data_IF_535801569987
#
_entry.id   IF_535801569987
#
_cell.length_a   1.000
_cell.length_b   1.000
_cell.length_c   1.000
_cell.angle_alpha   90.00
_cell.angle_beta   90.00
_cell.angle_gamma   90.00
#
_symmetry.space_group_name_H-M   'P 1'
#
loop_
_entity.id
_entity.type
_entity.pdbx_description
1 polymer ?
#
# COMPACT_ATOMS: atom_id res chain seq x y z
N UNK A 1 -31.94 -59.11 24.91
CA UNK A 1 -32.07 -58.28 24.11
C UNK A 1 -31.62 -57.06 24.54
N UNK A 2 -30.64 -56.08 24.27
CA UNK A 2 -30.67 -54.62 25.22
C UNK A 2 -30.58 -53.62 24.01
N UNK A 3 -31.59 -53.33 23.96
CA UNK A 3 -32.29 -52.10 23.19
C UNK A 3 -31.40 -51.22 22.97
N UNK A 4 -30.41 -50.62 22.39
CA UNK A 4 -29.21 -49.82 22.10
C UNK A 4 -30.69 -48.09 22.16
N UNK A 5 -30.00 -47.48 23.26
CA UNK A 5 -30.48 -46.08 22.93
C UNK A 5 -30.33 -45.41 21.82
N UNK A 6 -30.64 -44.80 20.73
CA UNK A 6 -30.31 -43.76 19.67
C UNK A 6 -29.78 -42.13 20.82
N UNK A 7 -28.36 -41.61 21.58
CA UNK A 7 -28.32 -40.67 21.49
C UNK A 7 -28.99 -39.53 20.34
N UNK A 8 -30.17 -38.93 20.92
CA UNK A 8 -30.72 -37.64 20.04
C UNK A 8 -29.12 -36.52 20.41
N UNK A 9 -28.63 -36.41 19.29
CA UNK A 9 -27.65 -35.18 19.24
C UNK A 9 -28.65 -33.86 19.58
N UNK A 10 -28.98 -33.07 20.36
CA UNK A 10 -29.26 -32.02 20.34
C UNK A 10 -28.42 -31.08 19.50
N UNK A 11 -29.28 -30.15 18.31
CA UNK A 11 -28.88 -29.53 17.83
C UNK A 11 -27.76 -27.93 18.62
N UNK A 12 -26.54 -28.12 18.34
CA UNK A 12 -26.30 -27.00 19.39
C UNK A 12 -26.73 -25.70 18.65
N UNK A 13 -26.68 -24.93 19.80
CA UNK A 13 -27.10 -23.60 19.41
C UNK A 13 -26.46 -22.92 18.18
N UNK A 14 -26.83 -22.73 17.53
CA UNK A 14 -26.70 -22.08 16.55
C UNK A 14 -25.83 -20.43 16.55
N UNK A 15 -24.87 -19.99 16.44
CA UNK A 15 -24.41 -18.54 16.90
C UNK A 15 -25.45 -17.65 15.30
N UNK A 16 -26.15 -16.74 15.43
CA UNK A 16 -26.79 -15.84 14.43
C UNK A 16 -25.97 -15.20 14.15
N UNK A 17 -25.86 -15.13 12.60
CA UNK A 17 -24.57 -14.80 11.54
C UNK A 17 -24.69 -13.08 11.81
N UNK A 18 -25.20 -12.28 12.43
CA UNK A 18 -24.91 -10.93 12.47
C UNK A 18 -23.60 -10.80 13.93
N UNK A 19 -23.64 -12.12 14.69
CA UNK A 19 -22.57 -12.11 15.82
C UNK A 19 -21.42 -12.64 15.37
N UNK A 20 -22.12 -13.80 14.99
CA UNK A 20 -20.44 -14.28 13.93
C UNK A 20 -19.82 -13.10 13.24
N UNK A 21 -20.48 -11.97 12.13
CA UNK A 21 -19.70 -11.28 11.57
C UNK A 21 -19.02 -10.47 12.71
N UNK A 22 -19.67 -10.16 13.65
CA UNK A 22 -19.08 -9.39 14.95
C UNK A 22 -17.95 -9.96 15.37
N UNK A 23 -18.05 -10.73 15.83
CA UNK A 23 -16.81 -11.96 16.13
C UNK A 23 -15.70 -11.64 15.17
N UNK A 24 -16.24 -12.28 13.90
CA UNK A 24 -15.36 -12.37 12.46
C UNK A 24 -14.47 -11.08 12.80
N UNK A 25 -15.04 -9.74 12.84
CA UNK A 25 -14.66 -8.67 12.31
C UNK A 25 -13.22 -7.81 13.47
N UNK A 26 -13.28 -9.02 14.70
CA UNK A 26 -12.72 -8.32 15.44
C UNK A 26 -11.08 -9.75 15.89
N UNK A 27 -11.22 -10.36 15.09
CA UNK A 27 -10.10 -11.55 14.94
C UNK A 27 -9.35 -10.68 14.40
N UNK A 28 -7.59 -11.21 14.58
CA UNK A 28 -6.39 -10.92 13.71
C UNK A 28 -6.80 -11.41 12.12
N UNK A 29 -6.53 -10.97 11.06
CA UNK A 29 -6.39 -11.47 9.95
C UNK A 29 -6.19 -12.51 9.48
N UNK A 30 -5.18 -12.76 9.99
CA UNK A 30 -4.14 -14.43 9.91
C UNK A 30 -5.11 -15.36 10.26
N UNK A 31 -5.75 -15.23 11.43
CA UNK A 31 -6.97 -16.17 11.88
C UNK A 31 -7.75 -16.18 11.01
N UNK A 32 -8.41 -15.27 10.70
CA UNK A 32 -9.54 -15.06 9.99
C UNK A 32 -9.44 -15.75 8.42
N UNK A 33 -8.17 -15.35 7.96
CA UNK A 33 -7.54 -16.47 6.76
C UNK A 33 -7.88 -18.03 7.31
N UNK A 34 -7.43 -18.34 8.79
CA UNK A 34 -7.76 -19.35 8.58
C UNK A 34 -8.61 -19.90 9.27
N UNK A 35 -9.52 -19.28 9.75
CA UNK A 35 -10.89 -20.16 9.45
C UNK A 35 -11.89 -20.38 8.42
N UNK A 36 -11.41 -20.10 7.10
CA UNK A 36 -11.79 -19.85 5.93
C UNK A 36 -12.02 -21.72 5.48
N UNK A 37 -10.92 -22.32 6.20
CA UNK A 37 -11.00 -23.82 5.95
C UNK A 37 -11.72 -24.61 6.57
N UNK A 38 -12.81 -23.74 7.41
CA UNK A 38 -13.67 -24.39 8.92
C UNK A 38 -15.03 -24.84 7.53
N UNK A 39 -15.57 -24.50 6.85
CA UNK A 39 -16.52 -24.56 6.13
C UNK A 39 -17.04 -23.64 4.55
N UNK A 40 -17.59 -24.30 3.58
CA UNK A 40 -17.90 -23.12 2.52
C UNK A 40 -18.99 -21.84 3.09
N UNK A 41 -20.07 -21.91 3.97
CA UNK A 41 -20.48 -20.83 4.51
C UNK A 41 -19.00 -20.17 5.17
N UNK A 42 -18.58 -20.40 6.12
CA UNK A 42 -17.09 -19.69 6.34
C UNK A 42 -15.88 -19.40 5.63
N UNK A 43 -16.01 -19.83 4.37
CA UNK A 43 -15.20 -19.57 3.40
C UNK A 43 -15.71 -17.98 2.99
N UNK A 44 -16.97 -18.21 2.48
CA UNK A 44 -18.00 -16.93 2.25
C UNK A 44 -17.48 -15.89 2.69
N UNK A 45 -18.06 -16.40 4.55
CA UNK A 45 -18.42 -14.88 5.42
C UNK A 45 -16.86 -14.55 5.75
N UNK A 46 -15.60 -14.72 6.02
CA UNK A 46 -14.30 -14.60 5.82
C UNK A 46 -13.71 -14.36 4.64
N UNK A 47 -14.48 -14.39 3.60
CA UNK A 47 -13.79 -13.86 2.30
C UNK A 47 -14.67 -12.12 2.12
N UNK A 48 -15.49 -12.08 3.02
CA UNK A 48 -16.66 -10.59 2.89
C UNK A 48 -15.45 -9.72 3.23
N UNK A 49 -15.33 -8.60 2.08
CA UNK A 49 -15.03 -7.46 1.78
C UNK A 49 -15.09 -6.81 3.50
N UNK A 50 -16.57 -6.09 3.60
CA UNK A 50 -16.56 -5.54 4.70
C UNK A 50 -16.13 -6.26 6.42
N UNK A 51 -16.50 -7.72 6.35
CA UNK A 51 -15.41 -7.88 7.04
C UNK A 51 -14.14 -7.95 7.28
N UNK A 52 -13.36 -8.17 6.22
CA UNK A 52 -11.76 -8.26 6.19
C UNK A 52 -11.47 -6.84 6.59
N UNK A 53 -12.42 -5.64 6.13
CA UNK A 53 -11.79 -3.98 6.04
C UNK A 53 -12.12 -3.63 7.85
N UNK A 54 -12.77 -3.96 8.42
CA UNK A 54 -13.09 -4.15 10.27
C UNK A 54 -12.09 -5.23 10.73
N UNK A 55 -11.28 -6.17 10.25
CA UNK A 55 -10.65 -6.50 10.79
C UNK A 55 -8.87 -6.27 11.12
N UNK A 56 -8.57 -6.31 12.77
CA UNK A 56 -7.55 -5.84 12.76
C UNK A 56 -6.13 -6.27 12.17
N UNK A 57 -5.53 -5.42 11.13
CA UNK A 57 -4.06 -5.74 10.54
C UNK A 57 -3.04 -5.52 11.54
N UNK A 58 -2.25 -6.65 11.69
CA UNK A 58 -1.43 -7.15 12.59
C UNK A 58 -0.40 -6.67 12.06
N UNK A 59 0.53 -6.02 12.39
CA UNK A 59 1.74 -5.58 11.62
C UNK A 59 2.67 -7.22 12.24
N UNK A 60 3.47 -7.72 11.36
CA UNK A 60 4.34 -9.10 11.47
C UNK A 60 5.47 -8.82 11.71
N UNK A 61 6.46 -8.13 11.14
CA UNK A 61 7.64 -7.31 11.44
C UNK A 61 7.68 -6.14 10.47
N UNK A 62 9.18 -5.78 10.45
CA UNK A 62 9.85 -4.45 9.34
C UNK A 62 11.18 -5.02 8.42
N UNK A 63 10.70 -4.35 7.57
CA UNK A 63 12.14 -4.45 6.82
C UNK A 63 13.14 -3.34 7.11
N UNK A 64 14.75 -3.31 7.34
CA UNK A 64 14.98 -2.75 7.59
C UNK A 64 16.73 -2.62 6.66
N UNK A 65 17.40 -1.49 5.97
CA UNK A 65 18.67 -1.94 5.98
C UNK A 65 19.69 -1.41 6.72
N UNK A 66 20.44 -3.18 6.65
CA UNK A 66 21.71 -3.24 7.95
C UNK A 66 23.03 -2.41 6.79
N UNK A 67 23.52 -1.73 7.43
CA UNK A 67 24.98 -1.02 7.23
C UNK A 67 25.78 -2.23 7.21
N UNK A 68 26.05 -2.44 5.51
CA UNK A 68 26.94 -3.48 5.18
C UNK A 68 26.39 -4.79 4.82
N UNK A 69 25.13 -5.05 5.36
CA UNK A 69 24.79 -6.45 5.30
C UNK A 69 23.71 -6.66 4.42
N UNK A 70 23.07 -5.25 3.60
CA UNK A 70 22.09 -5.39 3.11
C UNK A 70 20.79 -5.22 3.34
N UNK A 71 19.53 -5.61 3.01
CA UNK A 71 18.11 -6.17 3.27
C UNK A 71 18.08 -7.00 4.57
N UNK A 72 17.14 -6.57 5.58
CA UNK A 72 17.00 -7.65 6.32
C UNK A 72 15.53 -7.44 6.83
N UNK A 73 14.95 -8.35 7.54
CA UNK A 73 13.69 -8.48 7.64
C UNK A 73 13.31 -9.13 9.38
N UNK A 74 12.71 -8.11 10.28
CA UNK A 74 12.17 -8.80 11.84
C UNK A 74 11.22 -8.77 12.00
N UNK A 75 11.15 -10.10 12.53
CA UNK A 75 9.27 -10.47 13.27
C UNK A 75 9.48 -8.83 14.98
N UNK A 76 7.94 -9.11 14.02
CA UNK A 76 7.44 -7.66 15.92
C UNK A 76 7.79 -8.51 17.02
N UNK A 77 7.43 -9.67 17.03
CA UNK A 77 8.03 -10.87 18.53
C UNK A 77 9.08 -10.56 18.53
N UNK A 78 9.81 -10.56 17.93
CA UNK A 78 11.55 -10.55 17.98
C UNK A 78 12.22 -12.03 18.53
N UNK A 79 11.45 -13.12 18.19
CA UNK A 79 11.54 -14.68 18.14
C UNK A 79 11.27 -15.48 16.87
N UNK A 80 12.38 -15.77 16.66
CA UNK A 80 12.61 -16.84 15.41
C UNK A 80 12.65 -16.82 14.50
N UNK A 81 12.90 -17.44 13.14
CA UNK A 81 12.96 -17.26 11.94
C UNK A 81 12.49 -15.86 11.44
N UNK A 82 12.96 -14.79 10.37
CA UNK A 82 11.78 -14.45 9.78
C UNK A 82 11.07 -14.89 8.91
N UNK A 83 9.87 -14.17 9.13
CA UNK A 83 8.60 -14.74 8.67
C UNK A 83 8.81 -14.23 7.22
N UNK A 84 9.28 -13.68 6.13
CA UNK A 84 9.80 -13.33 5.00
C UNK A 84 11.45 -13.35 4.66
N UNK A 85 11.58 -14.27 3.71
CA UNK A 85 12.56 -14.29 2.89
C UNK A 85 13.34 -12.89 2.84
N UNK A 86 14.23 -11.97 3.37
CA UNK A 86 14.45 -10.39 2.78
C UNK A 86 15.01 -10.66 1.80
N UNK A 87 15.85 -11.71 1.39
CA UNK A 87 16.25 -11.48 0.03
C UNK A 87 15.68 -11.75 -1.28
N UNK A 88 14.44 -11.92 -1.08
CA UNK A 88 13.64 -12.23 -2.08
C UNK A 88 14.03 -12.93 -3.44
N UNK A 89 13.93 -14.10 -3.10
CA UNK A 89 14.72 -15.06 -4.29
C UNK A 89 13.95 -15.11 -5.20
N UNK A 90 12.54 -15.10 -5.17
CA UNK A 90 11.95 -15.00 -6.43
C UNK A 90 12.10 -14.00 -7.36
N UNK A 91 12.46 -12.90 -7.04
CA UNK A 91 12.95 -11.76 -7.78
C UNK A 91 14.25 -12.18 -8.57
N UNK A 92 14.63 -11.96 -7.72
CA UNK A 92 16.56 -12.05 -7.46
C UNK A 92 17.44 -13.50 -8.54
N UNK A 93 16.38 -14.71 -8.87
CA UNK A 93 16.24 -15.19 -9.99
C UNK A 93 16.35 -14.85 -11.28
N UNK A 94 15.77 -13.41 -11.25
CA UNK A 94 15.90 -12.70 -12.71
C UNK A 94 16.20 -11.57 -12.90
N UNK A 95 16.44 -10.79 -11.55
CA UNK A 95 16.68 -9.47 -11.67
C UNK A 95 18.23 -9.60 -10.63
N UNK A 96 19.80 -8.47 -11.27
CA UNK A 96 20.55 -8.73 -10.49
C UNK A 96 20.50 -7.87 -9.24
N UNK A 97 19.42 -6.93 -9.52
CA UNK A 97 19.36 -6.37 -7.94
C UNK A 97 18.18 -5.78 -7.71
N UNK A 98 17.56 -5.75 -6.25
CA UNK A 98 16.14 -5.19 -6.25
C UNK A 98 16.45 -4.39 -4.49
N UNK A 99 15.67 -3.59 -4.96
CA UNK A 99 15.55 -2.42 -3.73
C UNK A 99 14.17 -2.36 -3.34
N UNK A 100 13.55 -2.34 -2.13
CA UNK A 100 12.16 -2.06 -1.52
C UNK A 100 12.61 -0.58 -1.85
N UNK A 101 11.12 0.22 -2.55
CA UNK A 101 10.90 1.67 -2.60
C UNK A 101 9.70 1.81 -1.64
N UNK A 102 8.49 0.94 -1.26
CA UNK A 102 7.83 0.67 -0.54
C UNK A 102 7.00 -0.83 -0.06
N UNK A 103 6.58 -0.18 0.97
CA UNK A 103 6.30 -1.63 1.91
C UNK A 103 4.38 -1.02 2.29
N UNK A 104 3.21 -1.54 1.78
CA UNK A 104 2.39 -0.84 2.25
C UNK A 104 1.22 -2.69 1.99
N UNK A 105 0.74 -2.84 3.20
CA UNK A 105 -0.30 -3.83 3.58
C UNK A 105 0.05 -5.36 3.04
N UNK A 106 1.42 -5.35 3.14
CA UNK A 106 1.96 -6.73 2.69
C UNK A 106 2.77 -6.37 1.30
N UNK A 107 2.20 -5.91 0.82
CA UNK A 107 2.89 -5.92 -0.60
C UNK A 107 3.92 -5.32 -0.55
N UNK A 108 4.81 -5.30 -1.56
CA UNK A 108 6.23 -4.44 -1.66
C UNK A 108 6.03 -4.04 -3.25
N UNK A 109 6.90 -2.72 -3.57
CA UNK A 109 7.10 -1.99 -4.56
C UNK A 109 8.82 -1.78 -4.42
N UNK A 110 8.91 -2.24 -5.96
CA UNK A 110 10.25 -3.26 -5.87
C UNK A 110 10.94 -2.24 -6.59
N UNK A 111 12.30 -1.66 -7.00
CA UNK A 111 13.08 -1.44 -8.17
C UNK A 111 13.99 -2.58 -8.27
N UNK A 112 13.89 -2.92 -9.72
CA UNK A 112 14.41 -4.44 -10.02
C UNK A 112 15.89 -3.87 -11.41
N UNK A 113 16.58 -4.36 -11.40
CA UNK A 113 17.73 -3.86 -12.46
C UNK A 113 17.81 -5.49 -12.67
N UNK A 114 17.86 -4.96 -14.20
CA UNK A 114 18.26 -6.39 -15.20
C UNK A 114 19.81 -6.82 -15.46
N UNK A 115 20.62 -7.98 -14.94
CA UNK A 115 21.91 -8.26 -15.38
C UNK A 115 21.66 -7.76 -16.61
N UNK A 116 23.10 -6.65 -16.75
CA UNK A 116 23.09 -6.30 -18.20
C UNK A 116 24.35 -6.52 -18.37
N UNK A 117 24.80 -7.88 -19.85
CA UNK A 117 25.77 -7.38 -20.47
C UNK A 117 26.08 -6.69 -21.68
N UNK A 118 26.53 -5.13 -21.23
CA UNK A 118 26.92 -4.39 -22.13
C UNK A 118 26.97 -2.95 -21.99
N UNK A 119 27.60 -2.23 -22.70
CA UNK A 119 28.03 -0.85 -22.98
C UNK A 119 27.40 0.34 -22.35
N UNK A 120 26.01 0.07 -21.97
CA UNK A 120 24.86 0.86 -21.74
C UNK A 120 24.40 0.75 -20.80
N UNK A 121 23.63 2.43 -20.07
CA UNK A 121 22.63 2.47 -19.16
C UNK A 121 22.44 1.45 -18.25
N UNK A 122 22.35 0.85 -17.22
CA UNK A 122 21.83 -0.37 -16.46
C UNK A 122 20.31 0.11 -16.54
N UNK A 123 19.50 -0.83 -17.16
CA UNK A 123 18.04 -0.50 -17.20
C UNK A 123 17.46 -0.99 -16.33
N UNK A 124 16.92 -0.17 -15.46
CA UNK A 124 15.81 -0.83 -14.62
C UNK A 124 14.44 -0.42 -14.87
N UNK A 125 13.02 -1.29 -14.23
CA UNK A 125 12.06 -1.51 -14.09
C UNK A 125 10.99 -1.39 -12.95
N UNK A 126 10.21 -2.08 -12.57
CA UNK A 126 9.51 -1.47 -11.00
C UNK A 126 8.63 -3.47 -10.98
N UNK A 127 8.28 -3.67 -9.84
CA UNK A 127 7.34 -4.50 -9.76
C UNK A 127 6.91 -5.04 -8.47
N UNK A 128 5.72 -5.01 -8.26
CA UNK A 128 5.19 -5.35 -7.42
C UNK A 128 4.57 -6.94 -6.73
N UNK A 129 4.98 -7.29 -5.45
CA UNK A 129 4.97 -8.33 -4.94
C UNK A 129 4.42 -8.48 -4.31
N UNK A 130 3.85 -9.87 -3.26
CA UNK A 130 3.86 -10.17 -2.27
C UNK A 130 4.97 -11.09 -1.50
N UNK A 131 5.44 -10.72 -0.79
CA UNK A 131 6.81 -11.74 -0.51
C UNK A 131 6.43 -13.06 0.30
N UNK A 132 4.73 -12.92 0.79
CA UNK A 132 4.41 -14.45 1.90
C UNK A 132 3.92 -15.14 0.89
N UNK A 133 3.59 -14.69 -0.51
CA UNK A 133 2.83 -15.76 -1.35
C UNK A 133 4.31 -15.98 -2.61
N UNK A 134 4.88 -15.12 -2.59
CA UNK A 134 6.11 -15.17 -3.63
C UNK A 134 5.60 -14.63 -4.89
N UNK A 135 4.21 -14.51 -4.91
CA UNK A 135 3.56 -13.51 -6.40
C UNK A 135 4.45 -12.03 -6.73
N UNK A 136 3.88 -11.83 -7.99
CA UNK A 136 4.67 -10.73 -8.28
C UNK A 136 4.02 -10.20 -9.57
N UNK A 137 4.28 -8.96 -9.82
CA UNK A 137 3.79 -8.45 -11.14
C UNK A 137 4.72 -7.26 -11.93
N UNK A 138 5.28 -7.40 -12.96
CA UNK A 138 6.44 -5.97 -13.41
C UNK A 138 5.04 -5.48 -13.50
N UNK A 139 5.56 -4.19 -13.78
CA UNK A 139 4.83 -2.67 -14.10
C UNK A 139 5.71 -2.75 -15.59
N UNK A 140 4.71 -2.18 -16.21
CA UNK A 140 5.09 -2.08 -17.86
C UNK A 140 5.66 -0.54 -18.00
N UNK A 141 6.32 -0.24 -18.96
CA UNK A 141 6.63 1.25 -18.45
C UNK A 141 5.86 1.85 -19.11
N UNK A 142 6.06 2.91 -18.20
CA UNK A 142 5.07 4.21 -19.07
C UNK A 142 5.11 4.82 -19.65
N UNK A 143 4.18 4.56 -21.10
CA UNK A 143 4.32 5.15 -22.39
C UNK A 143 3.02 6.32 -23.12
N UNK A 144 3.20 7.38 -22.50
CA UNK A 144 2.33 8.05 -23.12
C UNK A 144 2.46 8.76 -24.50
N UNK A 145 1.14 9.65 -24.84
CA UNK A 145 1.42 9.99 -26.42
C UNK A 145 1.78 11.33 -25.39
N UNK A 146 2.54 12.03 -26.50
CA UNK A 146 3.19 13.35 -26.23
C UNK A 146 1.95 14.87 -26.30
N UNK A 147 1.73 15.24 -25.18
CA UNK A 147 0.54 16.33 -25.59
C UNK A 147 0.77 17.39 -26.83
N UNK A 148 1.85 17.58 -26.90
CA UNK A 148 2.63 18.45 -28.52
C UNK A 148 2.34 17.54 -29.80
N UNK A 149 3.11 16.78 -29.39
CA UNK A 149 3.54 16.10 -31.27
C UNK A 149 2.38 14.47 -31.31
N UNK A 150 2.03 14.27 -29.89
CA UNK A 150 1.17 12.74 -30.57
C UNK A 150 2.40 11.64 -30.25
N UNK A 151 3.79 11.92 -30.30
CA UNK A 151 4.76 10.74 -30.23
C UNK A 151 4.80 9.77 -29.05
N UNK A 152 4.52 8.93 -28.84
CA UNK A 152 4.77 8.02 -27.62
C UNK A 152 6.01 8.82 -26.98
N UNK A 153 5.93 9.33 -25.87
CA UNK A 153 7.09 9.37 -24.81
C UNK A 153 7.07 8.55 -23.72
N UNK A 154 8.20 8.17 -23.50
CA UNK A 154 8.86 6.86 -22.17
C UNK A 154 9.01 7.57 -21.02
N UNK A 155 8.18 7.38 -19.78
CA UNK A 155 8.61 8.23 -18.60
C UNK A 155 9.54 7.39 -17.84
N UNK A 156 11.00 8.23 -17.32
CA UNK A 156 11.40 7.09 -16.77
C UNK A 156 11.13 8.17 -15.22
N UNK A 157 10.21 7.43 -14.48
CA UNK A 157 9.81 8.01 -13.08
C UNK A 157 10.33 7.68 -11.86
N UNK A 158 10.61 8.41 -11.26
CA UNK A 158 11.32 8.24 -10.05
C UNK A 158 10.81 7.91 -8.97
N UNK A 159 9.62 8.55 -8.90
CA UNK A 159 8.60 8.11 -7.65
C UNK A 159 7.28 7.70 -7.99
N UNK A 160 6.69 6.48 -7.26
CA UNK A 160 5.90 5.77 -7.26
C UNK A 160 5.36 5.31 -6.06
N UNK A 161 4.20 5.65 -6.39
CA UNK A 161 3.01 4.91 -4.76
C UNK A 161 2.37 4.05 -4.83
N UNK A 162 2.17 3.32 -4.05
CA UNK A 162 1.31 2.22 -3.93
C UNK A 162 0.22 2.14 -3.14
N UNK A 163 -0.96 1.78 -4.11
CA UNK A 163 -2.17 1.84 -3.05
C UNK A 163 -2.79 0.44 -2.98
N UNK A 164 -3.15 0.11 -1.73
CA UNK A 164 -3.85 -1.25 -1.38
C UNK A 164 -4.58 -0.96 -0.76
N UNK A 165 -6.07 -1.84 -1.10
CA UNK A 165 -7.16 -2.20 0.08
C UNK A 165 -6.79 -3.33 0.19
N UNK A 166 -6.64 -4.03 1.49
CA UNK A 166 -6.90 -5.30 2.43
C UNK A 166 -8.05 -5.74 2.23
N UNK A 167 -9.45 -5.23 2.21
CA UNK A 167 -10.65 -5.62 1.48
C UNK A 167 -10.50 -6.89 0.64
N UNK A 168 -9.64 -5.94 -0.83
CA UNK A 168 -9.78 -6.77 -2.44
C UNK A 168 -8.34 -6.91 -2.39
N UNK A 169 -7.74 -7.94 -1.71
CA UNK A 169 -6.42 -8.43 -1.32
C UNK A 169 -5.66 -8.68 -2.97
N UNK A 170 -6.50 -9.05 -4.02
CA UNK A 170 -6.21 -9.32 -5.50
C UNK A 170 -5.78 -7.83 -6.12
N UNK A 171 -6.40 -6.94 -5.82
CA UNK A 171 -6.25 -5.67 -6.14
C UNK A 171 -5.36 -4.18 -5.88
N UNK A 172 -4.39 -4.31 -6.44
CA UNK A 172 -3.45 -2.78 -5.83
C UNK A 172 -3.30 -1.58 -7.14
N UNK A 173 -3.04 -0.70 -6.96
CA UNK A 173 -2.80 0.46 -7.77
C UNK A 173 -1.56 0.71 -7.65
N UNK A 174 -1.03 1.56 -8.93
CA UNK A 174 0.32 2.68 -8.43
C UNK A 174 0.21 3.69 -9.25
N UNK A 175 0.65 4.72 -8.59
CA UNK A 175 0.55 5.92 -8.88
C UNK A 175 1.40 6.59 -9.24
N UNK A 176 2.01 7.28 -10.27
CA UNK A 176 2.94 7.84 -10.78
C UNK A 176 2.57 9.44 -11.26
N UNK A 177 2.91 10.18 -10.90
CA UNK A 177 3.19 11.40 -10.95
C UNK A 177 4.32 11.92 -11.99
N UNK A 178 3.72 12.82 -12.71
CA UNK A 178 4.72 12.58 -14.08
C UNK A 178 4.95 14.09 -14.09
N UNK A 179 6.40 14.74 -14.33
CA UNK A 179 6.56 16.53 -14.10
C UNK A 179 6.90 16.48 -15.49
N UNK A 180 6.19 17.93 -16.04
CA UNK A 180 6.57 18.58 -17.32
C UNK A 180 8.30 18.97 -17.26
N UNK A 181 8.58 19.50 -18.15
CA UNK A 181 10.35 19.65 -18.43
C UNK A 181 10.39 20.99 -17.46
N UNK A 182 9.74 21.97 -16.67
CA UNK A 182 9.66 22.53 -15.83
C UNK A 182 9.64 22.31 -14.54
N UNK A 183 9.54 20.53 -13.98
CA UNK A 183 9.15 19.76 -12.57
C UNK A 183 8.36 20.24 -12.24
N UNK A 184 6.98 20.70 -13.18
CA UNK A 184 5.66 20.64 -12.68
C UNK A 184 4.75 19.48 -12.68
N UNK A 185 3.82 18.91 -11.96
CA UNK A 185 3.01 17.77 -12.16
C UNK A 185 2.20 18.05 -13.04
N UNK A 186 2.27 17.43 -14.69
CA UNK A 186 1.24 17.97 -15.21
C UNK A 186 -0.17 16.61 -15.66
N UNK A 187 0.79 15.68 -15.03
CA UNK A 187 -0.38 14.30 -15.41
C UNK A 187 -0.22 13.50 -14.22
N UNK A 188 -1.29 12.59 -13.56
CA UNK A 188 -1.06 10.92 -13.29
C UNK A 188 -1.16 9.82 -13.73
N UNK A 189 0.18 9.44 -13.95
CA UNK A 189 -0.24 8.14 -14.62
C UNK A 189 -0.46 6.99 -13.76
N UNK A 190 -1.45 6.17 -13.83
CA UNK A 190 -2.02 4.91 -12.39
C UNK A 190 -2.35 3.68 -13.52
N UNK A 191 -1.36 2.90 -12.59
CA UNK A 191 -1.53 1.42 -13.07
C UNK A 191 -2.41 0.75 -12.36
N UNK A 192 -3.54 -0.30 -12.95
CA UNK A 192 -4.37 -1.08 -12.26
C UNK A 192 -4.25 -2.82 -12.30
N UNK A 193 -3.75 -2.80 -11.11
CA UNK A 193 -3.39 -4.45 -11.55
C UNK A 193 -4.50 -5.65 -12.05
N UNK A 194 -5.82 -4.95 -12.14
CA UNK A 194 -7.15 -5.80 -12.78
C UNK A 194 -6.60 -5.96 -14.43
N UNK A 195 -6.58 -4.41 -14.77
CA UNK A 195 -6.15 -4.16 -16.07
C UNK A 195 -4.88 -4.92 -16.90
N UNK A 196 -4.31 -4.26 -16.05
CA UNK A 196 -2.38 -4.52 -15.93
C UNK A 196 -1.93 -3.57 -16.74
N UNK A 197 -2.37 -2.48 -16.76
CA UNK A 197 -1.99 -1.48 -18.04
C UNK A 197 -2.23 0.29 -16.97
N UNK A 198 -1.29 1.12 -17.33
CA UNK A 198 -1.49 2.48 -17.16
C UNK A 198 -2.37 3.16 -17.98
N UNK A 199 -3.05 3.96 -17.32
CA UNK A 199 -3.77 5.09 -17.73
C UNK A 199 -3.34 6.33 -17.14
N UNK A 200 -3.42 7.43 -17.75
CA UNK A 200 -3.06 8.77 -17.57
C UNK A 200 -4.25 9.99 -17.59
N UNK A 201 -3.87 10.47 -16.42
CA UNK A 201 -4.99 11.80 -16.35
C UNK A 201 -4.29 12.77 -16.29
N UNK A 202 -4.57 14.50 -16.33
CA UNK A 202 -4.71 15.24 -16.17
C UNK A 202 -4.28 15.91 -14.95
N UNK A 203 -3.23 16.64 -14.32
CA UNK A 203 -3.30 17.12 -12.81
C UNK A 203 -4.07 17.90 -12.70
N UNK A 204 -4.84 18.01 -11.45
CA UNK A 204 -6.10 19.29 -11.37
C UNK A 204 -5.37 19.83 -9.83
N UNK A 205 -4.41 19.15 -9.43
CA UNK A 205 -3.38 19.89 -7.97
C UNK A 205 -3.14 21.43 -9.18
N UNK A 206 -2.90 22.02 -7.57
CA UNK A 206 -2.49 23.38 -7.62
C UNK A 206 -1.30 23.27 -8.76
N UNK A 207 -0.99 24.42 -9.10
CA UNK A 207 -0.35 24.72 -10.09
C UNK A 207 1.57 24.55 -9.69
N UNK A 208 1.71 24.88 -8.04
CA UNK A 208 3.02 24.87 -7.87
C UNK A 208 3.13 23.58 -6.80
N UNK A 209 2.48 22.65 -7.25
CA UNK A 209 2.57 21.26 -6.20
C UNK A 209 3.56 20.99 -6.77
N UNK A 210 4.72 20.60 -5.30
CA UNK A 210 5.47 19.95 -5.17
C UNK A 210 6.26 18.78 -4.61
N UNK A 211 6.03 18.01 -5.20
CA UNK A 211 6.66 16.54 -4.25
C UNK A 211 8.02 16.16 -4.59
N UNK A 212 8.64 16.38 -3.30
CA UNK A 212 10.11 15.83 -3.28
C UNK A 212 10.53 14.53 -3.11
N UNK A 213 11.59 14.03 -3.33
CA UNK A 213 12.30 13.25 -2.79
C UNK A 213 12.08 12.58 -1.67
N UNK A 214 11.20 11.43 -0.87
CA UNK A 214 10.95 11.25 0.57
C UNK A 214 9.56 11.15 0.42
N UNK A 215 8.57 11.88 -0.46
CA UNK A 215 7.03 12.33 -0.25
C UNK A 215 6.60 10.99 0.74
N UNK A 216 6.09 11.27 2.07
CA UNK A 216 5.26 10.32 2.78
C UNK A 216 4.01 10.52 1.90
N UNK A 217 3.16 8.92 1.80
CA UNK A 217 1.93 8.63 1.35
C UNK A 217 1.29 7.45 2.03
N UNK A 218 -0.17 7.54 1.92
CA UNK A 218 -0.81 6.55 2.73
C UNK A 218 -2.33 6.93 1.63
N UNK A 219 -2.54 5.85 1.65
CA UNK A 219 -3.69 4.95 0.56
C UNK A 219 -5.29 4.74 1.41
N UNK A 220 -6.04 5.47 1.84
CA UNK A 220 -7.31 5.37 2.28
C UNK A 220 -8.58 5.06 1.79
N UNK A 221 -9.37 4.33 1.81
CA UNK A 221 -10.45 4.36 0.98
C UNK A 221 -10.70 4.98 -0.33
N UNK A 222 -9.93 4.06 -0.87
CA UNK A 222 -9.82 4.31 -2.70
C UNK A 222 -9.04 5.46 -2.90
N UNK A 223 -8.76 6.13 -1.92
CA UNK A 223 -7.57 7.65 -1.88
C UNK A 223 -6.24 7.52 -2.10
N UNK A 224 -5.32 8.02 -2.65
CA UNK A 224 -3.89 8.12 -2.50
C UNK A 224 -3.97 9.79 -1.61
N UNK A 225 -2.95 9.76 -0.57
CA UNK A 225 -2.75 10.77 -0.41
C UNK A 225 -1.23 11.30 -0.25
N UNK A 226 -0.86 12.68 -0.59
CA UNK A 226 0.27 12.37 -0.53
C UNK A 226 0.88 13.86 -0.19
N UNK A 227 2.04 14.30 0.82
CA UNK A 227 2.97 15.55 1.28
C UNK A 227 2.79 15.96 0.20
N UNK A 228 2.86 17.42 0.25
CA UNK A 228 3.76 18.42 -0.41
C UNK A 228 5.05 19.11 0.36
N UNK A 229 5.94 19.66 -0.58
CA UNK A 229 6.71 20.89 0.03
C UNK A 229 6.44 21.44 0.64
N UNK A 230 5.22 22.04 0.62
CA UNK A 230 4.73 23.15 1.53
C UNK A 230 4.06 22.69 2.80
N UNK A 231 3.82 20.99 3.37
CA UNK A 231 3.52 21.28 4.50
C UNK A 231 1.68 20.01 4.26
N UNK A 232 1.11 20.96 2.81
CA UNK A 232 -0.18 20.37 2.57
C UNK A 232 -0.09 19.00 2.42
N UNK A 233 -1.47 18.34 1.97
CA UNK A 233 -1.68 16.85 1.52
C UNK A 233 -2.42 17.17 0.39
N UNK A 234 -2.08 16.79 -0.95
CA UNK A 234 -2.79 16.53 -1.99
C UNK A 234 -3.53 15.15 -2.18
N UNK A 235 -4.21 14.96 -2.83
CA UNK A 235 -5.15 13.55 -2.49
C UNK A 235 -5.46 13.10 -4.09
N UNK A 236 -5.91 12.01 -4.59
CA UNK A 236 -6.15 11.75 -5.93
C UNK A 236 -7.13 10.08 -5.83
N UNK A 237 -7.92 9.81 -6.23
CA UNK A 237 -8.84 8.69 -5.88
C UNK A 237 -8.38 7.61 -7.03
N UNK A 238 -8.33 6.47 -6.81
CA UNK A 238 -7.74 5.45 -7.92
C UNK A 238 -8.13 5.13 -9.22
N UNK A 239 -9.27 6.52 -9.22
CA UNK A 239 -9.86 6.35 -10.74
C UNK A 239 -8.93 7.49 -11.36
N UNK A 240 -8.58 8.43 -10.69
CA UNK A 240 -8.25 10.06 -11.08
C UNK A 240 -9.08 11.37 -11.69
N UNK A 241 -10.48 10.73 -10.83
CA UNK A 241 -11.35 11.44 -11.02
C UNK A 241 -11.50 12.68 -9.66
N UNK A 242 -11.49 12.40 -9.01
CA UNK A 242 -11.66 12.88 -7.57
C UNK A 242 -10.19 14.19 -6.91
N UNK A 243 -9.84 14.95 -7.16
CA UNK A 243 -9.11 15.79 -6.72
C UNK A 243 -8.50 16.40 -5.53
N UNK A 244 -8.42 16.66 -4.62
CA UNK A 244 -8.65 18.02 -2.95
C UNK A 244 -6.88 17.71 -3.24
N UNK A 245 -6.84 19.44 -2.46
CA UNK A 245 -6.06 19.55 -1.49
C UNK A 245 -6.25 19.87 -0.15
N UNK A 246 -5.86 18.94 0.77
CA UNK A 246 -6.04 19.52 2.38
C UNK A 246 -4.68 20.88 2.49
N UNK A 247 -5.55 21.85 2.77
CA UNK A 247 -4.79 23.09 3.62
C UNK A 247 -4.45 22.71 5.03
N UNK A 248 -3.68 23.73 5.85
CA UNK A 248 -3.82 24.17 7.05
C UNK A 248 -4.08 22.35 8.29
N UNK A 249 -3.30 21.50 7.77
CA UNK A 249 -3.29 20.31 8.50
C UNK A 249 -2.32 20.42 9.64
N UNK A 250 -1.66 21.18 9.77
CA UNK A 250 -1.12 21.78 10.62
C UNK A 250 -0.24 22.86 10.32
N UNK A 251 -0.51 23.71 11.61
CA UNK A 251 -0.25 24.80 11.70
C UNK A 251 0.94 25.28 12.67
N UNK A 252 1.53 26.59 11.42
CA UNK A 252 3.26 26.38 11.64
C UNK A 252 4.28 25.66 11.51
N UNK A 253 4.30 24.70 10.74
CA UNK A 253 4.65 23.68 10.10
C UNK A 253 5.31 23.75 8.88
N UNK A 254 6.20 24.35 8.47
CA UNK A 254 7.34 24.66 7.01
C UNK A 254 7.79 23.29 7.19
N UNK A 255 8.31 22.03 7.40
CA UNK A 255 8.61 20.68 7.40
C UNK A 255 7.86 19.42 7.09
N UNK A 256 8.60 18.98 6.31
CA UNK A 256 7.94 17.50 5.94
C UNK A 256 7.20 16.80 6.86
N UNK A 257 6.04 16.61 6.97
CA UNK A 257 5.45 15.69 7.54
C UNK A 257 4.77 14.50 6.73
N UNK A 258 5.14 13.38 8.01
CA UNK A 258 5.06 11.90 8.11
C UNK A 258 3.59 11.71 7.69
N UNK A 259 3.01 10.80 6.65
CA UNK A 259 1.39 10.39 6.99
C UNK A 259 1.43 9.47 6.70
N UNK A 260 0.52 8.61 7.23
CA UNK A 260 -0.16 7.16 6.95
C UNK A 260 -1.68 6.79 7.95
N UNK A 261 -1.93 5.88 7.45
CA UNK A 261 -3.40 5.11 8.35
C UNK A 261 -3.68 4.12 9.44
N UNK A 262 -4.10 4.77 10.20
CA UNK A 262 -4.17 3.65 11.39
C UNK A 262 -6.32 3.25 12.04
N UNK A 263 -6.50 2.26 11.80
CA UNK A 263 -7.97 2.24 12.54
C UNK A 263 -9.06 3.10 11.51
N UNK A 264 -8.76 3.18 10.34
CA UNK A 264 -9.47 3.85 9.25
C UNK A 264 -9.22 5.45 9.12
N UNK A 265 -8.86 5.90 9.99
CA UNK A 265 -8.30 7.11 10.37
C UNK A 265 -6.79 7.59 9.48
N UNK A 266 -6.96 8.73 8.64
CA UNK A 266 -5.84 9.44 8.31
C UNK A 266 -4.65 9.89 9.53
N UNK A 267 -3.34 9.82 9.74
CA UNK A 267 -2.50 10.25 10.61
C UNK A 267 -1.37 11.29 9.97
N UNK A 268 -1.37 11.82 10.76
CA UNK A 268 -0.22 12.84 10.17
C UNK A 268 0.78 13.41 11.59
N UNK A 269 2.39 12.96 11.45
CA UNK A 269 2.95 13.31 12.27
C UNK A 269 4.29 14.15 12.03
N UNK A 270 4.69 14.44 12.54
CA UNK A 270 6.60 15.19 12.91
C UNK A 270 7.46 14.95 14.26
N UNK A 271 8.67 14.68 14.13
CA UNK A 271 9.39 14.58 15.10
C UNK A 271 10.37 16.01 14.92
N UNK A 272 10.07 16.92 16.11
CA UNK A 272 10.54 17.81 16.39
C UNK A 272 11.92 17.95 16.95
N UNK A 273 12.80 18.52 16.57
CA UNK A 273 14.48 17.91 17.13
C UNK A 273 15.36 19.04 17.49
N UNK A 274 14.49 20.39 17.66
CA UNK A 274 14.89 21.63 18.09
C UNK A 274 15.36 21.64 19.25
N UNK A 275 14.83 21.03 19.87
CA UNK A 275 15.21 21.07 21.75
C UNK A 275 15.74 19.55 22.54
N UNK A 276 14.25 19.03 22.55
CA UNK A 276 14.44 17.30 23.01
C UNK A 276 13.40 17.09 22.08
N UNK A 277 13.42 15.77 21.34
CA UNK A 277 12.67 15.13 20.44
C UNK A 277 11.25 14.91 20.79
N UNK A 278 10.89 15.58 20.37
CA UNK A 278 9.37 16.16 20.52
C UNK A 278 8.30 15.14 19.20
N UNK A 279 7.60 13.76 19.59
CA UNK A 279 6.41 13.61 18.59
C UNK A 279 5.29 13.96 18.78
N UNK A 280 4.59 14.62 17.33
CA UNK A 280 3.45 15.24 17.44
C UNK A 280 2.83 14.66 16.49
N UNK A 281 1.12 14.21 16.86
CA UNK A 281 0.12 13.09 15.71
C UNK A 281 -0.50 14.10 15.85
N UNK A 282 -1.15 14.26 14.61
CA UNK A 282 -2.69 14.68 14.32
C UNK A 282 -3.25 13.24 13.43
N UNK A 283 -4.67 14.00 14.45
CA UNK A 283 -5.73 12.74 13.62
C UNK A 283 -6.72 14.00 12.50
N UNK A 284 -6.97 13.08 11.23
CA UNK A 284 -7.60 13.42 10.33
C UNK A 284 -9.22 13.12 10.60
N UNK A 285 -10.16 13.54 11.39
CA UNK A 285 -11.36 12.99 12.20
C UNK A 285 -12.84 13.10 11.07
N UNK A 286 -12.31 14.43 10.08
CA UNK A 286 -13.81 14.53 9.24
C UNK A 286 -12.47 14.48 7.66
N UNK A 287 -12.69 13.56 7.40
CA UNK A 287 -12.10 13.47 6.18
C UNK A 287 -12.86 13.82 4.95
N UNK A 288 -14.24 13.93 4.72
CA UNK A 288 -15.26 14.37 4.41
C UNK A 288 -14.79 15.99 4.25
N UNK A 289 -15.36 16.65 5.16
CA UNK A 289 -14.99 18.23 5.71
C UNK A 289 -13.43 18.78 4.98
N UNK A 290 -12.18 17.95 5.18
CA UNK A 290 -10.82 18.56 5.14
C UNK A 290 -10.81 19.00 6.52
N UNK A 291 -10.94 18.73 7.70
CA UNK A 291 -10.44 19.33 8.60
C UNK A 291 -10.00 18.23 9.63
#
# INVERSE_FOLDING_TARGET
MKKKQKLVRQPSPEIPDNALVEILSRVPYRSLCRFKCVSKPWLSLCSDPDIRRRCPQTLSGFFYNRSGCGLSFRNLSGRGPPLVDPSLPFLRGRYERVEIQQCYGGLLLCRCWDSYKGRNKKKFGYAVCNPATREWTVLTLIVLPDPVDGVPVIYDVNDLFLGFDAAVPSRFVVFAPLSNSFGEFAQVAIFSSETRRWTSVESEWPYKTVLLGGTACAYLNGTMHLTTHHGTIVTLDAEGKTWREIEDCIEDCCEVVSIGHSQGSLHAWLIDNDKDPELRVWVLEDYASGK
#
